data_IF_733895474264
#
_entry.id   IF_733895474264
#
_cell.length_a   1.000
_cell.length_b   1.000
_cell.length_c   1.000
_cell.angle_alpha   90.00
_cell.angle_beta   90.00
_cell.angle_gamma   90.00
#
_symmetry.space_group_name_H-M   'P 1'
#
loop_
_entity.id
_entity.type
_entity.pdbx_description
1 polymer ?
#
# COMPACT_ATOMS: atom_id res chain seq x y z
N UNK A 1 20.64 4.76 -10.42
CA UNK A 1 19.08 4.50 -9.86
C UNK A 1 18.75 5.69 -9.77
N UNK A 2 17.77 6.28 -10.26
CA UNK A 2 16.70 7.67 -10.23
C UNK A 2 14.98 7.27 -9.75
N UNK A 3 14.59 8.60 -9.03
CA UNK A 3 13.39 8.39 -8.79
C UNK A 3 12.57 9.39 -9.71
N UNK A 4 11.56 8.62 -10.15
CA UNK A 4 10.75 9.40 -11.60
C UNK A 4 9.35 9.42 -11.35
N UNK A 5 9.65 10.93 -10.48
CA UNK A 5 8.59 11.59 -10.14
C UNK A 5 7.27 12.25 -11.09
N UNK A 6 7.83 12.39 -12.80
CA UNK A 6 7.10 12.37 -13.55
C UNK A 6 5.89 11.31 -14.11
N UNK A 7 6.42 9.93 -13.67
CA UNK A 7 6.02 8.72 -13.97
C UNK A 7 5.29 8.46 -12.32
N UNK A 8 5.30 9.20 -11.91
CA UNK A 8 4.58 8.76 -10.19
C UNK A 8 2.81 8.13 -10.39
N UNK A 9 2.78 7.01 -9.84
CA UNK A 9 1.54 6.40 -10.21
C UNK A 9 0.47 6.88 -8.97
N UNK A 10 -0.50 7.20 -9.39
CA UNK A 10 -1.73 7.70 -8.31
C UNK A 10 -2.74 6.35 -8.09
N UNK A 11 -3.13 6.30 -7.20
CA UNK A 11 -4.46 5.18 -6.60
C UNK A 11 -5.09 4.70 -7.75
N UNK A 12 -5.62 4.22 -7.87
CA UNK A 12 -7.15 3.70 -8.95
C UNK A 12 -7.58 3.52 -8.34
N UNK A 13 -7.47 2.56 -7.46
CA UNK A 13 -8.51 1.72 -6.28
C UNK A 13 -7.76 2.24 -4.36
N UNK A 14 -8.66 2.62 -3.73
CA UNK A 14 -8.34 2.40 -2.62
C UNK A 14 -9.72 1.74 -1.62
N UNK A 15 -9.56 0.84 -0.97
CA UNK A 15 -10.54 0.65 0.19
C UNK A 15 -9.92 0.51 1.62
N UNK A 16 -10.85 0.96 3.02
CA UNK A 16 -10.47 0.23 4.20
C UNK A 16 -11.52 -1.12 4.43
N UNK A 17 -10.63 -1.76 5.18
CA UNK A 17 -11.46 -2.63 5.57
C UNK A 17 -11.25 -3.06 7.26
N UNK A 18 -12.53 -3.87 7.68
CA UNK A 18 -12.41 -4.27 8.87
C UNK A 18 -13.33 -5.68 8.79
N UNK A 19 -12.43 -6.53 9.55
CA UNK A 19 -13.26 -7.81 9.68
C UNK A 19 -13.49 -8.69 8.55
N UNK A 20 -13.98 -10.00 8.85
CA UNK A 20 -13.59 -11.03 7.84
C UNK A 20 -15.15 -11.57 7.76
N UNK A 21 -15.65 -11.91 6.61
CA UNK A 21 -17.18 -12.87 6.32
C UNK A 21 -16.65 -14.50 6.06
N UNK A 22 -17.12 -15.40 6.16
CA UNK A 22 -17.24 -16.38 5.84
C UNK A 22 -15.83 -16.97 5.75
N UNK A 23 -15.24 -16.45 7.07
CA UNK A 23 -14.15 -17.75 7.56
C UNK A 23 -14.69 -19.51 7.84
N UNK A 24 -13.72 -20.05 7.51
CA UNK A 24 -13.76 -21.58 7.73
C UNK A 24 -12.79 -22.42 8.21
N UNK A 25 -12.67 -23.49 8.29
CA UNK A 25 -11.75 -24.49 8.60
C UNK A 25 -10.66 -24.01 7.08
N UNK A 26 -11.36 -24.43 6.06
CA UNK A 26 -10.63 -24.17 4.81
C UNK A 26 -10.40 -23.51 3.80
N UNK A 27 -11.11 -22.01 4.67
CA UNK A 27 -11.15 -20.42 3.97
C UNK A 27 -10.70 -19.70 5.21
N UNK A 28 -9.74 -18.95 4.63
CA UNK A 28 -9.46 -17.31 5.25
C UNK A 28 -10.96 -16.37 4.99
N UNK A 29 -12.12 -16.62 4.10
CA UNK A 29 -13.42 -15.95 3.97
C UNK A 29 -12.62 -15.01 2.82
N UNK A 30 -13.46 -13.55 3.28
CA UNK A 30 -13.51 -12.50 2.62
C UNK A 30 -13.72 -10.85 3.40
N UNK A 31 -12.52 -10.04 2.98
CA UNK A 31 -12.84 -8.92 3.76
C UNK A 31 -14.26 -8.32 3.62
N UNK A 32 -14.50 -7.30 4.98
CA UNK A 32 -15.44 -6.42 4.90
C UNK A 32 -15.34 -5.08 4.58
N UNK A 33 -15.50 -5.03 3.51
CA UNK A 33 -15.23 -3.10 3.31
C UNK A 33 -15.66 -2.79 3.77
N UNK A 34 -15.26 -1.34 5.33
CA UNK A 34 -15.86 -0.52 5.54
C UNK A 34 -15.94 0.93 5.09
N UNK A 35 -15.23 1.44 4.43
CA UNK A 35 -15.01 2.43 3.15
C UNK A 35 -14.51 2.28 1.55
N UNK A 36 -14.61 2.92 0.60
CA UNK A 36 -14.04 3.04 -0.66
C UNK A 36 -12.99 5.00 -1.14
N UNK A 37 -12.74 4.87 -1.27
CA UNK A 37 -12.04 5.97 -1.43
C UNK A 37 -11.60 6.36 -3.05
N UNK A 38 -12.40 7.43 -3.54
CA UNK A 38 -12.21 8.19 -4.68
C UNK A 38 -10.99 8.50 -5.11
N UNK A 39 -10.66 8.82 -6.37
CA UNK A 39 -9.62 9.09 -7.05
C UNK A 39 -9.21 10.70 -5.96
N UNK A 40 -8.22 10.70 -5.76
CA UNK A 40 -7.86 12.70 -5.43
C UNK A 40 -8.39 12.71 -4.07
N UNK A 41 -9.15 11.95 -3.42
CA UNK A 41 -9.81 12.09 -1.94
C UNK A 41 -8.43 11.70 -1.35
N UNK A 42 -8.97 13.10 -0.20
CA UNK A 42 -8.05 12.21 1.12
C UNK A 42 -8.49 11.05 2.31
N UNK A 43 -7.49 10.26 2.01
CA UNK A 43 -8.26 8.94 2.80
C UNK A 43 -7.88 9.46 5.03
N UNK A 44 -9.24 8.85 5.32
CA UNK A 44 -9.04 8.95 6.62
C UNK A 44 -9.03 7.50 6.99
N UNK A 45 -8.34 7.26 7.68
CA UNK A 45 -8.49 5.98 7.95
C UNK A 45 -8.27 5.29 9.44
N UNK A 46 -9.26 4.82 9.82
CA UNK A 46 -9.57 4.72 11.16
C UNK A 46 -8.15 3.92 12.44
N UNK A 47 -7.82 4.15 13.69
CA UNK A 47 -7.26 3.01 14.22
C UNK A 47 -8.11 2.03 14.02
N UNK A 48 -7.41 0.33 13.75
CA UNK A 48 -7.91 -0.68 13.90
C UNK A 48 -8.16 -1.27 12.49
N UNK A 49 -8.57 -0.59 11.40
CA UNK A 49 -8.70 -0.97 9.69
C UNK A 49 -7.41 -1.01 9.50
N UNK A 50 -7.54 -1.74 8.25
CA UNK A 50 -6.20 -2.19 7.02
C UNK A 50 -7.39 -0.94 5.76
N UNK A 51 -6.64 -0.52 5.02
CA UNK A 51 -6.26 0.20 4.16
C UNK A 51 -5.60 -0.52 2.98
N UNK A 52 -6.24 -0.67 1.79
CA UNK A 52 -5.77 -1.65 0.46
C UNK A 52 -5.31 -0.22 -0.84
N UNK A 53 -4.24 -0.35 -1.05
CA UNK A 53 -4.38 0.77 -2.23
C UNK A 53 -3.65 -0.12 -3.28
N UNK A 54 -4.46 -0.01 -4.41
CA UNK A 54 -4.48 -0.52 -5.93
C UNK A 54 -3.46 0.47 -6.81
N UNK A 55 -2.37 0.42 -7.58
CA UNK A 55 -1.78 1.35 -7.95
C UNK A 55 -2.12 0.98 -9.28
N UNK A 56 -2.72 0.29 -10.01
CA UNK A 56 -3.05 -0.55 -11.33
C UNK A 56 -1.82 -1.17 -11.87
N UNK A 57 -0.76 -0.85 -11.35
CA UNK A 57 0.23 -1.32 -12.25
C UNK A 57 1.56 -1.72 -10.97
N UNK A 58 2.24 -2.95 -11.23
CA UNK A 58 3.28 -3.88 -10.31
C UNK A 58 4.31 -2.99 -10.68
N UNK A 59 5.31 -2.28 -10.25
CA UNK A 59 6.50 -1.28 -10.75
C UNK A 59 7.62 -1.63 -9.09
N UNK A 60 8.94 -1.61 -9.63
CA UNK A 60 9.61 -1.13 -8.71
C UNK A 60 9.73 0.28 -9.07
N UNK A 61 9.17 0.51 -7.40
CA UNK A 61 9.28 1.63 -6.76
C UNK A 61 9.25 1.92 -5.12
N UNK A 62 8.93 3.33 -4.82
CA UNK A 62 8.77 3.57 -3.41
C UNK A 62 7.34 4.59 -3.09
N UNK A 63 6.48 3.86 -2.40
CA UNK A 63 5.48 4.74 -1.81
C UNK A 63 6.51 5.93 -1.26
N UNK A 64 5.06 7.27 -1.58
CA UNK A 64 5.50 8.34 -1.19
C UNK A 64 3.96 9.02 -0.84
N UNK A 65 3.89 9.15 0.65
CA UNK A 65 2.91 10.22 1.30
C UNK A 65 2.95 11.41 2.16
N UNK A 66 1.78 11.92 2.02
CA UNK A 66 1.63 13.26 2.53
C UNK A 66 0.62 13.02 3.62
N UNK A 67 0.81 12.64 5.02
CA UNK A 67 -0.06 12.34 5.70
C UNK A 67 0.33 13.19 7.06
N UNK A 68 -1.08 12.99 7.97
CA UNK A 68 -0.67 13.27 9.46
C UNK A 68 -1.52 12.36 10.64
N UNK A 69 -0.89 12.66 11.38
CA UNK A 69 -1.72 12.02 12.59
C UNK A 69 -1.83 12.62 14.14
N UNK A 70 -1.56 11.71 15.45
CA UNK A 70 -1.17 12.22 16.57
C UNK A 70 0.20 12.24 16.38
N UNK A 71 0.99 12.77 17.76
CA UNK A 71 2.57 12.23 17.92
C UNK A 71 2.49 10.89 18.38
N UNK A 72 3.40 10.12 18.23
CA UNK A 72 3.38 8.48 18.53
C UNK A 72 3.06 7.74 17.89
N UNK A 73 2.01 7.81 17.42
CA UNK A 73 0.92 6.82 16.14
C UNK A 73 2.17 6.46 14.89
N UNK A 74 1.85 5.02 14.96
CA UNK A 74 2.48 4.29 14.16
C UNK A 74 1.68 3.88 13.17
N UNK A 75 2.23 4.01 11.87
CA UNK A 75 1.90 3.64 10.75
C UNK A 75 2.90 2.50 10.24
N UNK A 76 2.33 1.58 9.82
CA UNK A 76 3.06 0.26 8.63
C UNK A 76 2.30 0.21 7.75
N UNK A 77 3.52 0.25 6.20
CA UNK A 77 2.90 -0.16 5.26
C UNK A 77 3.92 -1.50 4.86
N UNK A 78 3.11 -1.88 3.86
CA UNK A 78 3.13 -3.79 3.71
C UNK A 78 3.05 -3.22 1.85
N UNK A 79 3.74 -3.30 1.11
CA UNK A 79 4.30 -4.15 -0.51
C UNK A 79 3.19 -4.86 -0.93
N UNK A 80 2.93 -5.02 -1.99
CA UNK A 80 2.27 -6.42 -2.40
C UNK A 80 2.61 -6.31 -3.68
N UNK A 81 2.33 -7.62 -4.44
CA UNK A 81 2.16 -8.27 -5.83
C UNK A 81 0.61 -7.93 -6.39
N UNK A 82 -0.17 -9.00 -5.43
CA UNK A 82 -0.94 -9.36 -5.61
C UNK A 82 -2.50 -9.36 -4.64
N UNK A 83 -3.50 -9.64 -4.58
CA UNK A 83 -4.35 -9.69 -3.75
C UNK A 83 -4.76 -11.35 -3.54
N UNK A 84 -5.09 -11.71 -2.27
CA UNK A 84 -5.86 -12.79 -1.75
C UNK A 84 -7.20 -12.63 -2.98
N UNK A 85 -7.31 -14.08 -3.23
CA UNK A 85 -8.67 -13.83 -4.50
C UNK A 85 -9.34 -15.57 -3.83
N UNK A 86 -10.45 -16.06 -4.44
CA UNK A 86 -10.42 -17.21 -4.94
C UNK A 86 -11.56 -17.97 -3.27
N UNK A 87 -12.33 -16.94 -2.57
CA UNK A 87 -12.64 -16.64 -1.15
C UNK A 87 -11.69 -17.01 0.23
N UNK A 88 -10.25 -16.53 -0.13
CA UNK A 88 -9.01 -16.86 0.37
C UNK A 88 -9.36 -18.38 1.21
N UNK A 89 -9.41 -19.41 0.13
CA UNK A 89 -9.38 -20.66 0.21
C UNK A 89 -7.93 -21.18 0.29
N UNK A 90 -7.71 -21.85 1.49
CA UNK A 90 -6.84 -22.31 2.10
C UNK A 90 -5.57 -23.16 1.60
N UNK A 91 -6.05 -24.30 0.79
CA UNK A 91 -5.76 -24.55 -0.09
C UNK A 91 -5.40 -24.21 -1.39
N UNK A 92 -5.42 -22.91 -1.89
CA UNK A 92 -4.73 -22.66 -3.08
C UNK A 92 -3.39 -21.89 -2.68
N UNK A 93 -3.20 -21.79 -1.61
CA UNK A 93 -1.82 -21.18 -1.09
C UNK A 93 -2.06 -19.63 -1.26
N UNK A 94 -3.37 -19.29 -0.60
CA UNK A 94 -3.53 -17.69 0.19
C UNK A 94 -2.74 -17.66 1.29
N UNK A 95 -2.81 -16.77 2.05
CA UNK A 95 -2.71 -16.03 3.12
C UNK A 95 -3.23 -15.29 3.84
N UNK A 96 -4.51 -14.96 3.66
CA UNK A 96 -5.41 -14.02 4.25
C UNK A 96 -6.76 -14.27 3.58
N UNK A 97 -7.36 -13.20 4.09
CA UNK A 97 -9.14 -13.45 3.38
C UNK A 97 -9.14 -12.66 2.39
N UNK A 98 -9.93 -13.12 0.99
CA UNK A 98 -10.46 -12.76 -0.25
C UNK A 98 -10.29 -10.67 -0.13
N UNK A 99 -9.43 -10.14 -1.03
CA UNK A 99 -9.08 -8.91 -1.20
C UNK A 99 -8.04 -8.33 -0.13
N UNK A 100 -7.52 -8.98 0.54
CA UNK A 100 -6.39 -8.32 1.02
C UNK A 100 -5.03 -8.65 0.60
N UNK A 101 -4.16 -7.96 1.15
CA UNK A 101 -2.92 -7.70 -0.08
C UNK A 101 -1.87 -9.33 0.52
N UNK A 102 -1.79 -9.94 -0.59
CA UNK A 102 -1.35 -11.30 -0.49
C UNK A 102 0.25 -11.14 -0.64
N UNK A 103 1.00 -11.83 0.40
CA UNK A 103 2.40 -11.61 1.19
C UNK A 103 3.32 -13.22 0.83
N UNK A 104 2.68 -14.36 1.11
CA UNK A 104 3.38 -15.31 1.35
C UNK A 104 4.41 -15.75 -0.05
N UNK A 105 3.79 -14.42 -1.00
CA UNK A 105 4.78 -14.99 -2.69
C UNK A 105 5.85 -14.11 -2.62
N UNK A 106 6.23 -13.15 -1.66
CA UNK A 106 7.22 -11.73 -1.48
C UNK A 106 8.59 -12.67 -0.68
N UNK A 107 9.36 -12.67 -1.45
CA UNK A 107 10.82 -12.31 -0.81
C UNK A 107 11.29 -11.57 0.39
N UNK A 108 11.74 -12.50 1.62
CA UNK A 108 11.57 -11.55 2.94
C UNK A 108 10.21 -10.88 3.19
N UNK A 109 9.29 -11.42 2.95
CA UNK A 109 7.74 -10.97 3.51
C UNK A 109 7.97 -10.41 4.90
N UNK A 110 8.41 -11.03 5.59
CA UNK A 110 8.60 -10.84 7.57
C UNK A 110 9.65 -9.93 7.71
N UNK A 111 10.36 -9.70 6.99
CA UNK A 111 11.82 -8.58 7.34
C UNK A 111 12.14 -7.45 6.88
N UNK A 112 11.86 -7.63 5.11
CA UNK A 112 12.49 -6.76 4.29
C UNK A 112 11.65 -5.83 3.59
N UNK A 113 9.90 -6.39 3.60
CA UNK A 113 9.39 -5.50 2.68
C UNK A 113 8.24 -5.17 3.52
N UNK A 114 8.61 -3.98 4.82
CA UNK A 114 7.88 -3.99 5.56
C UNK A 114 8.70 -2.13 5.61
N UNK A 115 7.53 -1.01 5.67
CA UNK A 115 8.21 0.43 5.80
C UNK A 115 7.26 0.94 7.22
N UNK A 116 7.74 1.30 8.20
CA UNK A 116 7.21 1.80 9.39
C UNK A 116 7.60 3.08 9.59
N UNK A 117 6.54 3.81 9.90
CA UNK A 117 6.67 5.19 10.23
C UNK A 117 6.01 5.67 11.27
N UNK A 118 6.48 6.48 12.46
CA UNK A 118 6.20 7.38 13.87
C UNK A 118 6.09 9.15 13.51
N UNK A 119 4.78 8.99 13.84
CA UNK A 119 5.08 10.38 14.07
C UNK A 119 5.71 11.36 15.23
N UNK A 120 6.26 12.03 14.97
CA UNK A 120 7.10 12.90 16.36
C UNK A 120 6.06 13.55 16.46
N UNK A 121 5.16 14.36 16.16
CA UNK A 121 4.83 15.63 16.65
C UNK A 121 3.25 16.16 16.11
N UNK A 122 2.33 16.95 16.24
CA UNK A 122 1.11 17.46 15.58
C UNK A 122 0.97 18.26 14.95
N UNK A 123 2.38 18.41 14.32
CA UNK A 123 2.09 19.67 13.44
C UNK A 123 1.20 19.70 12.08
N UNK A 124 0.41 19.43 11.76
CA UNK A 124 -0.03 19.00 10.55
C UNK A 124 0.41 17.80 9.29
N UNK A 125 0.74 18.38 8.14
CA UNK A 125 0.91 17.13 7.01
C UNK A 125 2.46 17.08 7.46
N UNK A 126 2.94 16.20 7.42
CA UNK A 126 4.25 15.57 7.30
C UNK A 126 4.44 14.73 6.19
N UNK A 127 5.68 14.81 5.18
CA UNK A 127 5.93 14.14 4.08
C UNK A 127 6.71 12.61 4.12
N UNK A 128 6.45 11.78 3.67
CA UNK A 128 7.59 10.55 3.61
C UNK A 128 7.88 10.08 2.37
N UNK A 129 9.17 9.65 2.19
CA UNK A 129 9.36 8.74 1.05
C UNK A 129 10.91 7.86 1.57
N UNK A 130 10.56 7.07 1.55
CA UNK A 130 11.59 5.90 1.99
C UNK A 130 13.37 6.20 1.08
N UNK A 131 14.35 6.16 1.94
CA UNK A 131 15.12 6.68 0.80
C UNK A 131 16.03 5.03 0.99
N UNK A 132 17.43 4.72 0.37
CA UNK A 132 18.12 3.80 -0.15
C UNK A 132 16.74 2.90 -0.12
N UNK A 133 15.92 2.22 -0.55
CA UNK A 133 14.70 0.99 -0.17
C UNK A 133 14.24 1.57 -1.56
N UNK A 134 13.69 0.20 -1.92
CA UNK A 134 12.46 -0.22 -3.31
C UNK A 134 12.10 -1.42 -3.23
N UNK A 135 10.76 -1.24 -3.69
CA UNK A 135 9.91 -2.41 -3.52
C UNK A 135 9.23 -2.82 -5.23
N UNK A 136 9.20 -3.97 -5.38
CA UNK A 136 8.76 -4.32 -6.41
C UNK A 136 6.84 -4.85 -6.20
N UNK A 137 5.81 -4.00 -6.62
CA UNK A 137 4.49 -3.82 -5.79
C UNK A 137 3.52 -3.54 -6.92
N UNK A 138 2.46 -3.50 -7.03
CA UNK A 138 1.08 -3.07 -6.47
C UNK A 138 0.47 -2.36 -6.90
N UNK A 139 0.48 -3.13 -5.07
CA UNK A 139 -0.63 -2.93 -3.71
C UNK A 139 0.42 -2.77 -2.82
N UNK A 140 -0.32 -2.01 -2.01
CA UNK A 140 0.17 -1.40 -0.65
C UNK A 140 -1.26 -1.95 0.76
N UNK A 141 -0.91 -2.30 1.46
CA UNK A 141 -1.96 -2.09 2.29
C UNK A 141 -1.13 -1.55 3.88
N UNK A 142 -1.95 -0.65 4.48
CA UNK A 142 -1.45 0.36 5.34
C UNK A 142 -2.62 0.26 6.77
N UNK A 143 -1.58 0.15 7.70
CA UNK A 143 -2.46 0.12 9.68
C UNK A 143 -1.80 1.45 10.07
N UNK A 144 -2.86 1.26 10.99
CA UNK A 144 -1.89 2.61 12.25
C UNK A 144 -2.71 1.94 13.50
N UNK A 145 -1.68 2.83 14.25
CA UNK A 145 -1.71 2.32 15.71
C UNK A 145 -3.51 3.57 16.15
N UNK A 146 -3.23 4.59 15.23
CA UNK A 146 -4.27 5.35 15.45
C UNK A 146 -4.90 6.19 14.00
N UNK A 147 -6.03 6.47 14.64
CA UNK A 147 -6.41 7.74 12.92
C UNK A 147 -5.37 8.19 11.91
N UNK A 148 -5.23 8.35 10.66
CA UNK A 148 -4.00 8.99 9.81
C UNK A 148 -5.11 9.29 9.24
N UNK A 149 -4.71 10.68 8.61
CA UNK A 149 -5.21 11.28 7.21
C UNK A 149 -4.25 10.89 6.49
N UNK A 150 -4.39 10.46 5.35
CA UNK A 150 -3.41 10.54 4.60
C UNK A 150 -3.80 11.62 3.02
N UNK A 151 -3.48 12.80 3.17
CA UNK A 151 -3.83 13.58 1.57
C UNK A 151 -3.39 13.54 0.39
N UNK A 152 -2.16 12.57 0.44
CA UNK A 152 -1.34 11.96 -1.20
C UNK A 152 -0.69 10.71 -0.38
N UNK A 153 -0.76 10.38 -1.76
CA UNK A 153 -0.43 8.61 -1.68
C UNK A 153 -0.03 8.44 -3.29
N UNK A 154 1.15 8.50 -3.34
CA UNK A 154 2.29 8.23 -5.07
C UNK A 154 2.92 6.75 -5.00
N UNK A 155 2.87 6.03 -5.71
CA UNK A 155 3.74 5.00 -5.94
C UNK A 155 5.08 5.90 -7.23
N UNK A 156 6.19 5.82 -6.85
CA UNK A 156 7.15 6.56 -7.44
C UNK A 156 7.77 5.63 -8.27
N UNK A 157 8.15 5.66 -9.17
CA UNK A 157 8.99 4.26 -9.82
C UNK A 157 10.71 4.77 -9.81
N UNK A 158 11.52 3.33 -9.59
CA UNK A 158 12.75 3.44 -9.49
C UNK A 158 13.19 2.90 -11.08
N UNK A 159 14.17 3.74 -11.55
CA UNK A 159 14.34 2.85 -12.78
C UNK A 159 16.28 3.77 -13.32
N UNK A 160 16.92 2.95 -14.20
CA UNK A 160 18.29 3.39 -13.97
C UNK A 160 18.41 4.08 -15.34
N UNK A 161 16.54 4.67 -15.96
CA UNK A 161 16.74 5.20 -17.23
C UNK A 161 16.14 6.39 -16.52
N UNK A 162 16.92 7.64 -17.28
CA UNK A 162 16.29 9.44 -16.68
C UNK A 162 15.85 9.46 -17.91
N UNK A 163 14.69 10.97 -17.92
CA UNK A 163 13.84 11.38 -18.75
C UNK A 163 14.90 11.64 -20.13
N UNK A 164 15.97 12.36 -19.79
CA UNK A 164 16.81 12.68 -20.91
C UNK A 164 17.49 11.85 -21.70
N UNK A 165 17.47 10.59 -20.97
CA UNK A 165 17.57 9.28 -22.14
C UNK A 165 16.64 8.31 -23.08
N UNK A 166 15.30 8.94 -22.68
CA UNK A 166 14.18 8.44 -23.23
C UNK A 166 14.06 9.31 -24.70
N UNK A 167 14.30 8.51 -25.81
CA UNK A 167 15.28 8.85 -27.50
C UNK A 167 13.57 8.36 -28.52
N UNK A 168 12.56 8.02 -27.99
CA UNK A 168 11.53 7.45 -28.56
C UNK A 168 9.88 7.20 -28.01
N UNK A 169 9.18 7.24 -28.67
CA UNK A 169 7.50 6.46 -27.67
C UNK A 169 7.27 5.82 -29.10
N UNK A 170 6.39 4.38 -28.25
CA UNK A 170 6.20 3.95 -29.15
C UNK A 170 4.32 4.48 -29.07
N UNK A 171 3.29 4.22 -30.09
CA UNK A 171 2.26 4.71 -30.06
C UNK A 171 1.34 3.65 -30.19
#
# INVERSE_FOLDING_TARGET
IYLRHDLALKPKLAYAWKGVTGESENAYGKIVITKEFQPDQEIVLPAGETLVVDFGQNAAAVPSFVFSAKAGTKLTCLPSELLNDGNGAKERGMDGPEGSCHRTNLRMQDTGMILDYTFADNKGYASFTPHNTFFGYRFISVTATDEVKIKQLESIPVTSITKEMETGTIT
#
